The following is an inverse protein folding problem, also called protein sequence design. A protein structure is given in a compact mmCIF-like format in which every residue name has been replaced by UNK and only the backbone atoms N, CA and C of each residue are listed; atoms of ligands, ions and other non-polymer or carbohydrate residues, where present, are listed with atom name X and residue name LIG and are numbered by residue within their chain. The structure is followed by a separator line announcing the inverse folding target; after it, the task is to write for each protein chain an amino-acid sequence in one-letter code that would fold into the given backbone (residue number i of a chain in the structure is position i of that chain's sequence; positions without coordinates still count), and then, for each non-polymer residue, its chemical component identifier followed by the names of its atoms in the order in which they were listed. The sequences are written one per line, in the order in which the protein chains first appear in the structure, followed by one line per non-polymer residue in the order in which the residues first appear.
data_IF_221187532911
#
_entry.id   IF_221187532911
#
_cell.length_a   1.000
_cell.length_b   1.000
_cell.length_c   1.000
_cell.angle_alpha   90.00
_cell.angle_beta   90.00
_cell.angle_gamma   90.00
#
_symmetry.space_group_name_H-M   'P 1'
#
loop_
_entity.id
_entity.type
_entity.pdbx_description
1 polymer ?
#
# COMPACT_ATOMS: atom_id res chain seq x y z
N UNK A 1 -2.11 -18.59 9.53
CA UNK A 1 -1.60 -19.76 8.20
C UNK A 1 -0.10 -19.31 8.30
N UNK A 2 0.18 -18.41 8.98
CA UNK A 2 1.56 -17.22 8.74
C UNK A 2 2.85 -18.11 9.58
N UNK A 3 2.39 -19.04 10.55
CA UNK A 3 3.39 -19.42 11.61
C UNK A 3 3.84 -21.36 11.00
N UNK A 4 3.03 -21.57 9.87
CA UNK A 4 3.54 -22.61 8.93
C UNK A 4 5.18 -22.48 8.50
N UNK A 5 5.88 -23.64 8.56
CA UNK A 5 6.88 -23.50 7.87
C UNK A 5 6.79 -23.95 6.65
N UNK A 6 8.14 -23.01 5.63
CA UNK A 6 7.96 -22.85 4.15
C UNK A 6 6.68 -22.52 4.05
N UNK A 7 5.55 -21.41 4.26
CA UNK A 7 4.67 -21.29 3.61
C UNK A 7 5.44 -20.19 2.74
N UNK A 8 4.39 -20.17 1.22
CA UNK A 8 5.03 -19.15 0.31
C UNK A 8 3.46 -18.66 -1.08
N UNK A 9 3.98 -17.81 -1.54
CA UNK A 9 3.12 -16.86 -2.42
C UNK A 9 3.12 -15.77 -2.06
N UNK A 10 2.52 -15.18 -2.82
CA UNK A 10 2.23 -13.70 -2.88
C UNK A 10 1.10 -13.31 -1.95
N UNK A 11 0.08 -14.07 -1.98
CA UNK A 11 -1.18 -14.01 -1.17
C UNK A 11 -0.94 -13.79 0.70
N UNK A 12 0.35 -15.39 1.00
CA UNK A 12 0.36 -15.14 2.02
C UNK A 12 1.38 -14.26 2.40
N UNK A 13 2.57 -13.69 1.67
CA UNK A 13 3.78 -12.69 1.41
C UNK A 13 2.92 -11.22 2.23
N UNK A 14 1.76 -10.85 1.41
CA UNK A 14 0.85 -10.00 1.91
C UNK A 14 0.27 -10.10 3.23
N UNK A 15 -0.17 -11.22 3.40
CA UNK A 15 -0.70 -11.24 4.93
C UNK A 15 -0.06 -10.91 5.87
N UNK A 16 1.65 -12.05 5.61
CA UNK A 16 2.63 -11.63 6.51
C UNK A 16 2.92 -9.91 6.35
N UNK A 17 2.89 -9.51 5.60
CA UNK A 17 3.07 -7.97 5.94
C UNK A 17 2.87 -6.97 6.07
N UNK A 18 1.07 -7.03 5.95
CA UNK A 18 0.08 -6.49 6.55
C UNK A 18 -0.08 -6.69 8.13
N UNK A 19 0.24 -8.09 8.25
CA UNK A 19 0.31 -7.99 9.46
C UNK A 19 1.37 -7.58 10.46
N UNK A 20 2.84 -7.26 9.85
CA UNK A 20 4.07 -6.69 10.38
C UNK A 20 3.54 -5.33 10.41
N UNK A 21 2.99 -4.40 8.97
CA UNK A 21 2.59 -3.07 8.85
C UNK A 21 1.69 -3.02 10.43
N UNK A 22 0.45 -3.84 10.04
CA UNK A 22 -0.61 -3.40 11.48
C UNK A 22 -0.33 -3.29 12.90
N UNK A 23 0.68 -3.99 13.25
CA UNK A 23 1.59 -4.30 14.26
C UNK A 23 2.14 -3.03 15.17
N UNK A 24 2.15 -1.84 14.17
CA UNK A 24 2.74 -0.69 14.07
C UNK A 24 4.23 -0.77 14.96
N UNK A 25 4.76 -1.64 14.79
CA UNK A 25 6.48 -1.85 15.40
C UNK A 25 7.41 -1.24 14.31
N UNK A 26 7.36 -1.05 13.45
CA UNK A 26 8.65 -0.35 12.51
C UNK A 26 7.63 0.40 11.94
N UNK A 27 8.15 1.38 11.25
CA UNK A 27 7.91 2.64 10.63
C UNK A 27 7.68 1.98 8.87
N UNK A 28 6.65 2.92 8.79
CA UNK A 28 6.06 2.22 7.03
C UNK A 28 7.06 1.79 6.15
N UNK A 29 6.67 0.73 5.54
CA UNK A 29 8.21 0.35 4.96
C UNK A 29 7.79 0.58 3.05
N UNK A 30 7.03 1.46 2.80
CA UNK A 30 6.58 2.12 1.57
C UNK A 30 6.48 0.91 0.32
N UNK A 31 6.11 -0.71 1.23
CA UNK A 31 5.92 -2.07 0.38
C UNK A 31 7.13 -3.02 -0.14
N UNK A 32 8.24 -2.10 0.57
CA UNK A 32 9.70 -2.57 0.38
C UNK A 32 9.34 -3.83 0.89
N UNK A 33 9.20 -4.01 2.05
CA UNK A 33 9.23 -5.63 2.49
C UNK A 33 8.44 -6.72 1.41
N UNK A 34 7.51 -6.47 1.02
CA UNK A 34 6.61 -7.10 -0.16
C UNK A 34 7.20 -7.08 -1.37
N UNK A 35 8.07 -5.81 -1.88
CA UNK A 35 9.11 -6.48 -3.19
C UNK A 35 10.58 -7.00 -2.94
N UNK A 36 10.73 -6.78 -1.46
CA UNK A 36 12.03 -7.52 -1.43
C UNK A 36 11.94 -9.30 -1.63
N UNK A 37 10.34 -9.57 -0.80
CA UNK A 37 10.14 -10.94 -0.94
C UNK A 37 9.74 -11.95 -2.09
N UNK A 38 9.64 -10.82 -3.00
CA UNK A 38 9.35 -10.87 -4.91
C UNK A 38 11.10 -11.11 -5.09
N UNK A 39 11.86 -10.29 -4.83
CA UNK A 39 13.43 -10.61 -5.80
C UNK A 39 13.98 -11.60 -4.96
N UNK A 40 13.91 -11.59 -3.65
CA UNK A 40 14.88 -12.52 -2.91
C UNK A 40 14.50 -14.21 -3.51
N UNK A 41 12.74 -14.45 -3.24
CA UNK A 41 12.41 -15.63 -3.72
C UNK A 41 11.34 -15.66 -4.22
N UNK A 42 10.74 -15.07 -5.44
CA UNK A 42 9.31 -14.85 -5.84
C UNK A 42 8.36 -15.03 -5.14
N UNK A 43 8.52 -14.97 -3.43
CA UNK A 43 7.85 -14.81 -2.75
C UNK A 43 7.75 -16.46 -1.60
N UNK A 44 8.48 -16.84 -2.35
CA UNK A 44 9.19 -18.27 -1.63
C UNK A 44 8.76 -19.36 -2.94
N UNK A 45 8.53 -19.30 -3.78
CA UNK A 45 8.60 -19.91 -5.13
C UNK A 45 9.48 -20.28 -5.67
N UNK A 46 10.64 -20.03 -5.63
CA UNK A 46 11.83 -19.70 -6.56
C UNK A 46 12.41 -21.07 -6.05
N UNK A 47 13.07 -21.81 -7.65
CA UNK A 47 13.56 -22.98 -6.79
C UNK A 47 14.91 -22.84 -5.68
N UNK A 48 15.15 -23.39 -4.79
CA UNK A 48 16.08 -23.29 -3.13
C UNK A 48 16.17 -21.98 -2.28
N UNK A 49 14.75 -21.42 -2.67
CA UNK A 49 14.30 -20.74 -1.48
C UNK A 49 14.95 -21.35 0.00
N UNK A 50 13.90 -22.37 0.32
CA UNK A 50 14.37 -23.48 1.32
C UNK A 50 15.45 -24.62 1.19
N UNK A 51 16.67 -24.22 0.62
CA UNK A 51 17.64 -25.19 0.57
C UNK A 51 17.81 -26.20 1.89
N UNK A 52 18.44 -27.20 1.62
CA UNK A 52 19.27 -27.86 3.16
C UNK A 52 20.16 -27.11 3.59
N UNK A 53 20.63 -26.72 4.87
CA UNK A 53 21.32 -25.71 5.16
C UNK A 53 20.80 -24.57 5.35
N UNK A 54 19.85 -24.10 4.65
CA UNK A 54 19.88 -22.22 4.65
C UNK A 54 18.35 -22.22 5.23
N UNK A 55 18.32 -20.94 6.22
CA UNK A 55 17.02 -20.82 7.17
C UNK A 55 16.28 -19.60 6.76
N UNK A 56 16.93 -18.73 5.48
CA UNK A 56 16.67 -17.47 6.06
C UNK A 56 15.43 -17.09 5.13
N UNK A 57 14.57 -18.02 4.86
CA UNK A 57 12.90 -18.07 4.90
C UNK A 57 12.92 -17.10 3.60
N UNK A 58 11.40 -16.77 3.02
CA UNK A 58 11.42 -16.15 2.14
C UNK A 58 11.71 -14.47 1.72
N UNK A 59 12.57 -13.85 2.79
CA UNK A 59 13.08 -13.11 2.70
C UNK A 59 14.86 -13.39 2.42
N UNK A 60 14.97 -14.39 2.31
CA UNK A 60 16.54 -14.61 2.16
C UNK A 60 17.61 -14.08 3.22
N UNK A 61 17.17 -13.85 4.19
CA UNK A 61 18.04 -13.36 5.32
C UNK A 61 19.12 -14.31 5.49
N UNK A 62 20.73 -13.87 5.36
CA UNK A 62 21.61 -14.91 5.93
C UNK A 62 22.03 -15.18 7.08
N UNK A 63 22.63 -16.08 7.81
CA UNK A 63 22.92 -16.14 9.43
C UNK A 63 23.63 -15.38 9.78
N UNK A 64 24.37 -14.62 9.03
CA UNK A 64 25.09 -13.33 9.96
C UNK A 64 24.18 -12.05 9.75
N UNK A 65 23.43 -11.67 8.80
CA UNK A 65 21.99 -11.18 9.33
C UNK A 65 21.20 -11.10 10.47
N UNK A 66 20.66 -12.73 10.32
CA UNK A 66 19.71 -12.82 11.05
C UNK A 66 20.51 -12.29 12.32
N UNK A 67 21.80 -13.26 12.81
CA UNK A 67 22.39 -12.89 14.64
C UNK A 67 22.99 -11.50 14.76
N UNK A 68 22.71 -10.23 13.33
CA UNK A 68 22.78 -8.93 13.93
C UNK A 68 21.35 -8.36 14.72
N UNK A 69 20.26 -9.17 13.95
CA UNK A 69 18.86 -8.77 14.69
C UNK A 69 18.71 -9.29 15.95
N UNK A 70 19.08 -10.51 16.68
CA UNK A 70 19.46 -10.75 17.86
C UNK A 70 20.66 -9.99 18.71
N UNK A 71 21.49 -9.78 18.20
CA UNK A 71 22.62 -9.41 19.43
C UNK A 71 23.11 -7.75 19.31
N UNK A 72 22.58 -6.84 18.14
CA UNK A 72 22.70 -5.30 18.39
C UNK A 72 21.33 -4.65 19.28
N UNK A 73 21.90 -4.45 20.35
CA UNK A 73 21.18 -3.62 21.32
C UNK A 73 20.24 -2.49 21.00
N UNK A 74 20.98 -1.76 20.00
CA UNK A 74 19.92 -1.08 19.42
C UNK A 74 18.17 -1.00 18.97
N UNK A 75 18.33 -2.71 18.52
CA UNK A 75 17.11 -2.71 18.34
C UNK A 75 15.60 -3.46 19.20
N UNK A 76 16.74 -3.24 20.75
CA UNK A 76 15.86 -3.26 22.18
C UNK A 76 14.10 -3.05 22.37
N UNK A 77 14.17 -1.62 21.68
CA UNK A 77 12.99 -1.04 21.48
C UNK A 77 12.01 -1.82 20.30
N UNK A 78 12.38 -2.29 19.42
CA UNK A 78 11.82 -3.09 18.99
C UNK A 78 11.32 -5.09 19.26
N UNK A 79 12.34 -5.44 19.86
CA UNK A 79 12.27 -6.60 20.57
C UNK A 79 11.06 -6.68 21.68
N UNK A 80 11.05 -5.38 22.47
CA UNK A 80 10.27 -5.00 23.47
C UNK A 80 8.81 -5.21 23.22
N UNK A 81 8.41 -4.67 21.88
CA UNK A 81 7.34 -4.33 21.21
C UNK A 81 6.69 -5.75 20.36
N UNK A 82 7.88 -6.51 19.79
CA UNK A 82 7.48 -7.67 19.20
C UNK A 82 7.09 -8.72 20.18
N UNK A 83 7.48 -8.87 22.04
CA UNK A 83 7.15 -9.38 22.57
C UNK A 83 5.95 -8.99 23.24
N UNK A 84 5.43 -7.74 23.32
CA UNK A 84 4.55 -7.10 23.84
C UNK A 84 3.13 -7.66 23.12
N UNK A 85 3.40 -7.58 21.83
CA UNK A 85 2.05 -7.69 20.51
C UNK A 85 1.92 -8.95 20.06
N UNK A 86 3.27 -10.05 20.43
CA UNK A 86 3.09 -11.16 19.71
C UNK A 86 3.57 -12.73 20.62
N UNK A 87 3.93 -12.23 21.81
CA UNK A 87 4.60 -13.22 22.73
C UNK A 87 5.97 -13.52 22.37
N UNK A 88 6.43 -13.19 21.33
CA UNK A 88 7.94 -13.61 21.16
C UNK A 88 9.04 -12.95 21.56
N UNK A 89 9.92 -13.56 22.33
CA UNK A 89 11.14 -13.56 22.81
C UNK A 89 12.07 -13.22 21.30
N UNK A 90 12.77 -12.38 20.45
CA UNK A 90 12.95 -11.97 19.25
C UNK A 90 14.42 -12.50 19.99
N UNK A 91 15.19 -12.62 21.10
CA UNK A 91 16.28 -12.73 21.13
C UNK A 91 16.67 -14.20 22.11
N UNK A 92 15.45 -15.17 22.01
CA UNK A 92 15.63 -16.56 22.64
C UNK A 92 15.42 -17.02 20.80
N UNK A 93 15.08 -16.92 19.82
CA UNK A 93 14.68 -17.38 18.10
C UNK A 93 15.90 -17.98 17.76
N UNK A 94 15.60 -18.71 16.92
CA UNK A 94 16.98 -19.62 16.07
C UNK A 94 16.66 -18.70 14.80
N UNK A 95 17.89 -19.43 13.95
CA UNK A 95 17.90 -18.96 12.76
C UNK A 95 16.86 -19.92 11.97
N UNK A 96 16.54 -21.08 12.45
CA UNK A 96 15.35 -22.22 12.11
C UNK A 96 14.04 -21.45 11.70
N UNK A 97 14.12 -20.77 13.03
CA UNK A 97 12.73 -20.17 12.95
C UNK A 97 12.47 -19.34 11.53
N UNK A 98 13.39 -18.72 10.61
CA UNK A 98 13.08 -18.09 9.25
C UNK A 98 12.52 -18.73 8.69
N UNK A 99 12.23 -20.41 8.82
CA UNK A 99 11.64 -20.82 8.03
C UNK A 99 10.16 -20.79 8.03
N UNK A 100 9.44 -19.98 9.21
CA UNK A 100 8.04 -19.79 9.37
C UNK A 100 8.20 -18.01 9.15
N UNK A 101 7.35 -18.14 8.24
CA UNK A 101 7.15 -16.65 6.91
C UNK A 101 6.85 -15.23 8.17
N UNK A 102 6.34 -15.24 9.41
CA UNK A 102 6.13 -14.17 10.08
C UNK A 102 7.91 -13.97 10.58
N UNK A 103 8.47 -15.27 10.66
CA UNK A 103 9.37 -14.63 11.45
C UNK A 103 10.17 -14.40 10.46
N UNK A 104 10.41 -14.60 9.19
CA UNK A 104 11.30 -14.63 8.27
C UNK A 104 11.30 -12.70 7.71
N UNK A 105 10.00 -12.07 7.95
CA UNK A 105 9.72 -11.01 7.41
C UNK A 105 9.80 -10.02 9.16
N UNK A 106 9.80 -10.79 10.00
CA UNK A 106 10.36 -10.21 11.51
C UNK A 106 11.55 -9.74 11.49
N UNK A 107 12.57 -10.93 10.70
CA UNK A 107 13.93 -10.67 10.20
C UNK A 107 14.64 -9.85 9.53
N UNK A 108 13.45 -9.62 8.69
CA UNK A 108 14.32 -9.12 7.51
C UNK A 108 13.88 -7.20 7.95
N UNK A 109 13.33 -7.08 8.85
CA UNK A 109 12.41 -5.48 9.43
C UNK A 109 13.15 -5.50 10.02
N UNK A 110 13.80 -6.08 11.10
CA UNK A 110 14.46 -5.85 12.26
C UNK A 110 16.04 -6.04 11.52
N UNK A 111 16.67 -6.34 10.55
CA UNK A 111 18.06 -6.47 9.77
C UNK A 111 17.62 -4.81 9.46
N UNK A 112 16.26 -4.37 8.56
CA UNK A 112 16.93 -3.26 8.08
C UNK A 112 16.49 -1.74 8.82
N UNK A 113 16.21 -1.89 10.07
CA UNK A 113 15.79 -1.46 11.27
C UNK A 113 17.34 -0.77 11.63
N UNK A 114 18.34 -1.63 11.49
CA UNK A 114 19.53 -1.15 11.67
C UNK A 114 19.97 0.16 11.12
N UNK A 115 19.71 0.16 9.68
CA UNK A 115 19.78 1.59 8.86
C UNK A 115 19.47 2.55 9.36
N UNK A 116 19.90 3.22 8.96
CA UNK A 116 19.56 4.97 9.48
C UNK A 116 18.73 5.85 8.36
N UNK A 117 19.33 5.53 7.41
CA UNK A 117 18.90 5.55 6.02
C UNK A 117 16.98 5.32 5.91
N UNK A 118 15.95 6.55 5.46
CA UNK A 118 14.92 6.04 5.42
C UNK A 118 14.58 5.01 4.74
N UNK A 119 13.74 4.31 4.30
CA UNK A 119 13.23 3.20 2.99
C UNK A 119 12.73 4.23 2.12
N UNK A 120 13.29 4.15 0.84
CA UNK A 120 12.69 5.53 -0.12
C UNK A 120 11.15 5.32 -0.57
N UNK A 121 10.71 6.03 -1.16
CA UNK A 121 9.62 6.16 -1.66
C UNK A 121 9.05 5.72 -2.98
N UNK A 122 9.82 5.83 -3.88
CA UNK A 122 9.58 5.72 -5.35
C UNK A 122 10.53 4.59 -5.40
N UNK A 123 10.28 3.58 -6.81
CA UNK A 123 10.87 2.24 -6.95
C UNK A 123 12.17 2.47 -7.56
N UNK A 124 12.75 3.45 -8.22
CA UNK A 124 14.04 3.20 -8.54
C UNK A 124 15.12 3.80 -7.45
N UNK A 125 14.52 4.54 -6.75
CA UNK A 125 15.45 4.33 -5.39
C UNK A 125 14.85 3.19 -3.82
N UNK A 126 14.53 2.55 -4.29
CA UNK A 126 14.06 1.41 -3.22
C UNK A 126 14.89 0.14 -3.90
N UNK A 127 15.23 -0.05 -5.21
CA UNK A 127 15.64 -0.57 -5.85
C UNK A 127 17.36 -0.38 -5.41
N UNK A 128 18.02 0.49 -5.85
CA UNK A 128 19.15 1.69 -5.29
C UNK A 128 19.95 1.22 -3.76
N UNK A 129 18.16 1.38 -2.67
CA UNK A 129 18.60 0.55 -1.41
C UNK A 129 18.70 -0.08 -0.87
N UNK A 130 17.61 -1.41 -1.50
CA UNK A 130 17.90 -2.56 -1.49
C UNK A 130 19.54 -2.88 -2.02
N UNK A 131 20.14 -2.71 -3.17
CA UNK A 131 21.56 -3.54 -3.43
C UNK A 131 22.55 -2.64 -2.74
N UNK A 132 22.09 -1.37 -2.13
CA UNK A 132 23.26 -1.26 -1.20
C UNK A 132 23.17 -1.81 0.29
N UNK A 133 21.72 -1.73 0.67
CA UNK A 133 21.82 -2.49 2.32
C UNK A 133 21.36 -3.72 2.39
N UNK A 134 20.69 -4.86 1.81
CA UNK A 134 19.92 -5.75 1.84
C UNK A 134 20.49 -6.47 0.98
N UNK A 135 20.88 -6.36 -0.58
CA UNK A 135 21.59 -7.36 -1.25
C UNK A 135 23.21 -7.32 -0.86
N UNK A 136 23.29 -5.91 -1.01
CA UNK A 136 24.82 -5.45 -1.42
C UNK A 136 25.58 -5.55 -1.96
N UNK A 137 26.67 -5.00 -2.08
CA UNK A 137 27.60 -4.95 -3.68
C UNK A 137 28.29 -6.57 -3.91
N UNK A 138 28.41 -7.22 -3.02
CA UNK A 138 28.60 -8.83 -2.95
C UNK A 138 27.49 -9.53 -3.42
N UNK A 139 26.05 -9.24 -3.32
CA UNK A 139 25.01 -10.15 -3.73
C UNK A 139 25.36 -10.02 -5.31
N UNK A 140 24.43 -11.22 -5.90
CA UNK A 140 24.12 -11.10 -7.04
C UNK A 140 23.05 -10.28 -8.05
N UNK A 141 22.22 -10.23 -7.08
CA UNK A 141 21.09 -8.92 -7.85
C UNK A 141 21.78 -7.35 -7.68
N UNK A 142 20.88 -7.50 -9.06
CA UNK A 142 20.93 -5.64 -9.67
C UNK A 142 19.55 -4.80 -9.49
N UNK A 143 20.36 -3.59 -9.48
CA UNK A 143 18.94 -2.32 -9.24
C UNK A 143 18.07 -3.09 -10.58
N UNK A 144 18.70 -3.05 -11.74
CA UNK A 144 17.37 -3.03 -13.20
C UNK A 144 17.33 -4.47 -12.82
N UNK A 145 17.60 -5.47 -12.58
CA UNK A 145 16.63 -6.81 -12.61
C UNK A 145 15.70 -6.56 -11.30
N UNK A 146 15.90 -5.82 -10.07
CA UNK A 146 14.50 -5.62 -9.16
C UNK A 146 13.24 -4.51 -9.75
N UNK A 147 14.26 -3.64 -10.23
CA UNK A 147 12.76 -2.43 -10.98
C UNK A 147 12.29 -4.05 -12.15
N UNK A 148 12.90 -4.37 -12.99
CA UNK A 148 12.45 -5.54 -13.93
C UNK A 148 11.52 -6.12 -13.56
N UNK A 149 12.01 -6.75 -12.12
CA UNK A 149 10.81 -7.94 -11.74
C UNK A 149 9.23 -7.08 -10.93
N UNK A 150 9.95 -6.22 -10.61
CA UNK A 150 8.69 -5.59 -9.76
C UNK A 150 7.39 -5.19 -10.48
N UNK A 151 8.28 -4.40 -11.86
CA UNK A 151 7.37 -4.13 -12.82
C UNK A 151 6.62 -4.84 -13.16
N UNK A 152 7.67 -6.12 -14.06
CA UNK A 152 6.49 -7.28 -14.65
C UNK A 152 5.74 -7.49 -13.34
N UNK A 153 6.03 -8.26 -12.25
CA UNK A 153 4.91 -8.79 -11.30
C UNK A 153 3.64 -7.75 -11.18
N UNK A 154 3.78 -6.79 -11.32
CA UNK A 154 2.65 -5.01 -11.04
C UNK A 154 2.08 -5.57 -12.21
N UNK A 155 2.36 -5.46 -13.01
CA UNK A 155 1.68 -5.88 -14.84
C UNK A 155 0.80 -6.78 -14.78
N UNK A 156 0.98 -7.69 -13.86
CA UNK A 156 0.31 -9.48 -13.71
C UNK A 156 -0.60 -9.13 -12.59
N UNK A 157 -0.89 -8.10 -11.41
CA UNK A 157 -1.74 -8.31 -10.41
C UNK A 157 -2.59 -7.39 -10.53
N UNK A 158 -3.89 -7.06 -9.78
CA UNK A 158 -4.81 -5.61 -9.94
C UNK A 158 -4.24 -4.52 -8.67
N UNK A 159 -3.07 -4.07 -9.51
CA UNK A 159 -2.49 -2.69 -8.39
C UNK A 159 -2.98 -1.60 -8.39
N UNK A 160 -2.68 -0.71 -7.92
CA UNK A 160 -3.08 0.76 -8.12
C UNK A 160 -3.07 1.22 -9.43
N UNK A 161 -2.18 0.79 -10.34
CA UNK A 161 -1.79 1.38 -11.57
C UNK A 161 -2.51 0.90 -12.59
N UNK A 162 -3.23 -0.58 -12.48
CA UNK A 162 -3.33 -1.75 -13.42
C UNK A 162 -4.82 -1.55 -13.55
N UNK A 163 -5.60 -1.41 -14.56
CA UNK A 163 -7.05 -0.97 -15.19
C UNK A 163 -7.77 -2.16 -14.66
N UNK A 164 -8.82 -1.25 -13.75
CA UNK A 164 -10.34 -2.20 -13.17
C UNK A 164 -10.03 -2.95 -12.02
N UNK A 165 -8.60 -2.62 -11.43
CA UNK A 165 -8.19 -3.09 -10.11
C UNK A 165 -9.45 -2.48 -9.13
N UNK A 166 -9.63 -3.71 -7.79
CA UNK A 166 -11.28 -3.39 -7.04
C UNK A 166 -10.17 -4.09 -5.62
N UNK A 167 -11.10 -3.98 -4.57
CA UNK A 167 -11.78 -4.50 -3.24
C UNK A 167 -11.10 -4.10 -2.15
N UNK A 168 -11.14 -3.91 -1.06
CA UNK A 168 -11.58 -2.90 0.08
C UNK A 168 -9.69 -3.09 0.25
N UNK A 169 -8.71 -4.04 0.01
CA UNK A 169 -7.48 -4.18 0.49
C UNK A 169 -6.71 -3.24 -0.74
N UNK A 170 -6.79 -3.25 -1.86
CA UNK A 170 -6.58 -2.08 -2.97
C UNK A 170 -6.62 -1.04 -3.10
N UNK A 171 -7.87 -0.68 -2.38
CA UNK A 171 -8.63 0.55 -2.08
C UNK A 171 -7.67 1.46 -0.91
N UNK A 172 -7.71 0.65 -0.01
CA UNK A 172 -7.02 0.89 1.14
C UNK A 172 -5.69 1.55 0.92
N UNK A 173 -4.50 0.49 0.21
CA UNK A 173 -3.72 0.97 -0.57
C UNK A 173 -3.31 2.49 -1.52
N UNK A 174 -4.25 2.69 -2.08
CA UNK A 174 -4.47 3.57 -2.91
C UNK A 174 -4.84 4.87 -2.03
N UNK A 175 -5.32 4.55 -1.09
CA UNK A 175 -5.67 5.70 0.26
C UNK A 175 -4.62 5.96 0.93
N UNK A 176 -3.97 5.24 1.41
CA UNK A 176 -2.34 5.56 1.99
C UNK A 176 -1.52 6.00 1.12
N UNK A 177 -1.31 5.39 0.24
CA UNK A 177 -0.63 5.80 -0.91
C UNK A 177 -0.22 7.38 -1.10
N UNK A 178 -1.83 7.47 -1.48
CA UNK A 178 -2.58 9.00 -1.12
C UNK A 178 -2.26 10.19 -0.47
N UNK A 179 -2.48 9.85 0.85
CA UNK A 179 -2.24 10.33 1.93
C UNK A 179 -0.64 10.59 2.33
N UNK A 180 0.35 10.11 2.70
CA UNK A 180 1.51 9.56 2.67
C UNK A 180 1.85 9.98 1.17
N UNK A 181 1.51 10.81 0.68
CA UNK A 181 2.57 11.67 -0.45
C UNK A 181 2.30 12.94 0.30
N UNK A 182 1.35 13.54 1.17
CA UNK A 182 1.00 14.29 1.78
C UNK A 182 0.84 15.66 0.97
N UNK A 183 0.23 15.43 -0.51
CA UNK A 183 0.17 16.62 -1.19
C UNK A 183 -1.55 17.28 -0.46
N UNK A 184 -2.22 16.48 0.39
CA UNK A 184 -3.75 16.69 0.43
C UNK A 184 -3.97 16.93 1.79
N UNK A 185 -5.16 17.92 2.07
CA UNK A 185 -4.82 17.66 3.75
C UNK A 185 -5.64 16.22 4.27
N UNK A 186 -5.57 15.74 5.49
CA UNK A 186 -5.80 14.74 6.01
C UNK A 186 -7.43 14.62 5.65
N UNK A 187 -8.09 13.21 5.08
CA UNK A 187 -9.25 13.39 4.79
C UNK A 187 -10.49 12.40 5.81
N UNK A 188 -9.46 12.31 6.67
CA UNK A 188 -10.30 11.66 7.56
C UNK A 188 -10.93 10.30 7.77
N UNK A 189 -10.62 9.60 6.88
CA UNK A 189 -10.91 7.92 6.40
C UNK A 189 -11.86 8.96 4.91
N UNK A 190 -12.04 9.62 4.95
CA UNK A 190 -13.50 9.56 3.88
C UNK A 190 -13.24 9.38 2.63
N UNK A 191 -12.26 9.37 2.08
CA UNK A 191 -11.51 8.91 0.42
C UNK A 191 -12.55 7.53 0.62
N UNK A 192 -11.85 6.99 1.93
CA UNK A 192 -11.91 5.04 1.78
C UNK A 192 -13.44 4.88 1.93
N UNK A 193 -14.34 5.70 2.88
CA UNK A 193 -15.94 5.81 2.91
C UNK A 193 -16.38 5.73 1.30
N UNK A 194 -16.08 6.83 0.69
CA UNK A 194 -16.50 7.31 -0.54
C UNK A 194 -16.29 6.56 -1.52
N UNK A 195 -15.39 4.97 -1.25
CA UNK A 195 -15.15 3.94 -2.51
C UNK A 195 -15.97 2.91 -2.02
N UNK A 196 -16.45 2.63 -1.06
CA UNK A 196 -17.17 1.67 -0.47
C UNK A 196 -19.25 2.07 -0.74
N UNK A 197 -19.18 3.62 -1.00
CA UNK A 197 -20.56 3.80 -0.99
C UNK A 197 -20.42 4.21 -2.55
N UNK A 198 -19.41 4.77 -2.99
CA UNK A 198 -19.40 4.71 -5.00
C UNK A 198 -19.83 3.45 -5.32
N UNK A 199 -18.71 2.56 -5.05
CA UNK A 199 -18.76 0.95 -5.80
C UNK A 199 -18.27 -0.37 -5.64
N UNK A 200 -18.87 -0.15 -4.20
CA UNK A 200 -18.51 -1.25 -3.17
C UNK A 200 -17.00 -1.56 -3.72
N UNK A 201 -16.18 -0.34 -3.41
CA UNK A 201 -14.66 -0.72 -3.58
C UNK A 201 -14.21 -1.25 -4.60
N UNK A 202 -15.07 -0.69 -5.63
CA UNK A 202 -15.02 -1.67 -7.21
C UNK A 202 -15.34 -2.48 -7.65
N UNK A 203 -15.90 -3.28 -6.40
CA UNK A 203 -16.66 -4.97 -6.94
C UNK A 203 -18.16 -4.50 -7.35
N UNK A 204 -18.56 -3.55 -7.22
CA UNK A 204 -20.55 -3.04 -8.14
C UNK A 204 -20.11 -3.24 -9.50
N UNK A 205 -20.96 -4.52 -10.24
CA UNK A 205 -20.71 -4.86 -11.40
C UNK A 205 -21.12 -3.30 -11.84
N UNK A 206 -21.48 -2.21 -12.16
CA UNK A 206 -21.79 -1.41 -12.51
C UNK A 206 -20.15 0.05 -12.64
N UNK A 207 -19.35 -0.61 -11.88
CA UNK A 207 -18.70 0.38 -11.77
C UNK A 207 -17.44 0.95 -13.02
N UNK A 208 -17.21 -0.04 -13.82
CA UNK A 208 -16.32 -0.61 -14.78
C UNK A 208 -17.35 -0.56 -16.09
N UNK A 209 -18.55 0.19 -16.04
CA UNK A 209 -19.40 0.19 -17.49
C UNK A 209 -18.78 0.78 -18.39
N UNK A 210 -19.00 0.05 -20.23
CA UNK A 210 -18.97 1.10 -20.68
C UNK A 210 -19.46 2.21 -21.21
N UNK A 211 -18.14 3.27 -21.64
CA UNK A 211 -18.83 4.48 -21.49
C UNK A 211 -18.54 5.47 -20.35
N UNK A 212 -18.01 4.47 -19.33
CA UNK A 212 -17.91 5.63 -18.36
C UNK A 212 -16.33 4.92 -17.51
N UNK A 213 -15.60 6.07 -17.00
CA UNK A 213 -14.55 5.84 -16.81
C UNK A 213 -14.26 6.28 -15.63
N UNK A 214 -14.98 6.70 -14.69
CA UNK A 214 -14.78 7.69 -13.21
C UNK A 214 -14.21 6.41 -12.35
N UNK A 215 -14.00 5.60 -12.49
CA UNK A 215 -13.28 4.43 -11.63
C UNK A 215 -13.93 3.74 -10.22
N UNK A 216 -12.73 3.84 -9.34
CA UNK A 216 -13.91 2.87 -7.93
C UNK A 216 -14.28 4.33 -7.38
N UNK A 217 -14.22 5.52 -7.33
CA UNK A 217 -14.61 6.96 -6.92
C UNK A 217 -15.73 7.43 -7.58
N UNK A 218 -16.18 6.74 -8.90
CA UNK A 218 -17.25 7.26 -9.46
C UNK A 218 -17.38 9.00 -10.12
N UNK A 219 -15.98 9.39 -10.30
CA UNK A 219 -15.52 10.74 -10.75
C UNK A 219 -16.44 10.75 -12.20
N UNK A 220 -17.23 11.73 -12.36
CA UNK A 220 -17.90 11.53 -14.09
C UNK A 220 -16.92 12.27 -14.50
N UNK A 221 -17.38 12.10 -15.95
CA UNK A 221 -16.39 13.28 -17.12
C UNK A 221 -16.55 14.91 -16.60
N UNK A 222 -17.50 15.63 -15.97
CA UNK A 222 -17.22 16.90 -15.74
C UNK A 222 -16.18 17.17 -14.45
N UNK A 223 -16.38 16.65 -13.64
CA UNK A 223 -15.85 16.82 -12.40
C UNK A 223 -14.74 16.23 -12.94
N UNK A 224 -14.00 15.07 -13.73
CA UNK A 224 -12.80 14.65 -13.95
C UNK A 224 -11.98 15.90 -14.81
N UNK A 225 -13.35 16.62 -15.86
CA UNK A 225 -12.85 17.59 -16.73
C UNK A 225 -12.15 19.47 -15.70
N UNK A 226 -12.85 19.26 -14.48
CA UNK A 226 -12.57 20.16 -13.49
C UNK A 226 -11.04 20.05 -12.78
N UNK A 227 -10.57 18.74 -12.66
CA UNK A 227 -9.67 18.84 -12.20
C UNK A 227 -8.08 18.46 -12.82
N UNK A 228 -8.51 18.90 -14.16
CA UNK A 228 -7.31 19.23 -15.17
C UNK A 228 -7.22 20.75 -15.91
N UNK A 229 -8.44 21.21 -15.73
CA UNK A 229 -8.42 22.67 -16.26
C UNK A 229 -8.59 23.77 -15.40
N UNK A 230 -8.90 24.03 -13.59
CA UNK A 230 -8.86 24.57 -13.16
C UNK A 230 -7.65 24.72 -12.43
N UNK A 231 -7.03 26.55 -13.07
CA UNK A 231 -6.08 26.48 -12.40
C UNK A 231 -5.35 26.64 -11.11
N UNK A 232 -6.63 27.00 -9.74
CA UNK A 232 -6.62 27.08 -8.71
C UNK A 232 -6.10 25.90 -8.34
N UNK A 233 -5.78 24.58 -8.88
CA UNK A 233 -5.51 23.07 -8.45
C UNK A 233 -3.96 22.78 -9.26
N UNK A 234 -3.00 23.81 -9.44
CA UNK A 234 -1.87 23.73 -10.17
C UNK A 234 -0.92 23.70 -8.78
N UNK A 235 -1.08 23.87 -7.77
CA UNK A 235 -0.51 23.44 -6.59
C UNK A 235 -0.28 21.81 -6.23
N UNK A 236 -1.45 20.90 -6.41
CA UNK A 236 -1.28 19.89 -6.63
C UNK A 236 -1.12 18.96 -7.65
N UNK A 237 -0.92 19.89 -8.90
CA UNK A 237 -0.13 19.51 -9.90
C UNK A 237 1.26 19.10 -10.03
N UNK A 238 1.68 20.06 -9.59
CA UNK A 238 3.25 20.46 -9.32
C UNK A 238 3.58 19.73 -8.68
N UNK A 239 3.38 18.93 -7.13
CA UNK A 239 3.58 17.90 -6.76
C UNK A 239 3.12 16.37 -6.54
N UNK A 240 2.27 16.02 -7.58
CA UNK A 240 1.47 15.01 -8.60
C UNK A 240 3.12 14.69 -8.92
N UNK A 241 3.09 15.39 -10.36
CA UNK A 241 4.51 15.45 -10.81
C UNK A 241 5.65 15.22 -10.22
N UNK A 242 6.33 15.89 -9.49
CA UNK A 242 7.16 15.60 -8.26
C UNK A 242 7.31 14.59 -7.56
N UNK A 243 6.08 14.12 -6.91
CA UNK A 243 6.43 12.66 -6.49
C UNK A 243 5.87 11.31 -7.26
N UNK A 244 5.55 11.36 -8.32
CA UNK A 244 4.79 10.09 -9.07
C UNK A 244 5.05 10.51 -10.31
N UNK A 245 5.68 11.30 -11.13
CA UNK A 245 6.02 11.28 -12.40
C UNK A 245 4.60 11.54 -13.03
N UNK A 246 3.45 12.31 -12.59
CA UNK A 246 2.38 11.71 -13.53
C UNK A 246 2.00 13.45 -14.20
N UNK A 247 1.96 13.97 -14.99
CA UNK A 247 1.56 14.95 -15.31
C UNK A 247 -0.32 15.41 -15.45
N UNK A 248 -0.72 15.18 -14.12
CA UNK A 248 -2.17 15.43 -14.18
C UNK A 248 -2.85 15.86 -15.44
N UNK A 249 -2.34 17.06 -15.64
CA UNK A 249 -2.77 17.62 -17.20
C UNK A 249 -2.94 17.39 -18.47
N UNK A 250 -2.27 16.27 -18.41
CA UNK A 250 -2.25 15.40 -20.18
C UNK A 250 -2.71 14.24 -19.70
N UNK A 251 -3.46 13.68 -18.55
CA UNK A 251 -4.11 12.33 -18.57
C UNK A 251 -5.42 12.38 -19.20
N UNK A 252 -5.97 11.37 -19.13
CA UNK A 252 -7.12 11.28 -19.60
C UNK A 252 -8.82 10.86 -18.71
N UNK A 253 -9.56 10.87 -19.14
CA UNK A 253 -10.92 10.53 -18.15
C UNK A 253 -10.86 8.59 -18.48
N UNK A 254 -10.28 8.23 -19.21
CA UNK A 254 -9.60 6.73 -19.42
C UNK A 254 -8.77 6.27 -18.55
N UNK A 255 -7.82 7.12 -17.86
CA UNK A 255 -6.46 6.71 -17.14
C UNK A 255 -7.37 6.79 -15.44
N UNK A 256 -8.34 6.98 -15.47
CA UNK A 256 -9.66 6.72 -13.95
C UNK A 256 -9.65 5.29 -13.57
N UNK A 257 -9.32 4.38 -14.95
CA UNK A 257 -9.71 3.19 -14.60
C UNK A 257 -8.91 2.78 -13.76
N UNK A 258 -7.93 3.24 -13.70
CA UNK A 258 -6.66 2.80 -13.07
C UNK A 258 -6.69 3.31 -10.88
N UNK A 259 -6.90 2.83 -10.52
CA UNK A 259 -7.46 2.89 -8.86
C UNK A 259 -6.68 4.12 -8.47
N UNK A 260 -5.10 4.41 -8.62
CA UNK A 260 -4.75 5.43 -8.11
C UNK A 260 -4.96 6.69 -8.78
N UNK A 261 -5.35 7.09 -9.58
CA UNK A 261 -5.74 8.01 -11.03
C UNK A 261 -7.27 8.12 -10.60
N UNK A 262 -8.16 7.20 -10.49
CA UNK A 262 -9.63 7.23 -9.96
C UNK A 262 -9.30 8.28 -8.38
N UNK A 263 -8.59 7.67 -7.28
CA UNK A 263 -8.63 8.03 -6.27
C UNK A 263 -7.88 9.37 -5.96
N UNK A 264 -6.43 9.74 -6.87
CA UNK A 264 -6.07 11.33 -7.14
C UNK A 264 -6.87 12.40 -7.91
N UNK A 265 -7.94 11.72 -8.48
CA UNK A 265 -9.25 12.52 -9.42
C UNK A 265 -10.23 13.16 -8.25
N UNK A 266 -10.76 11.62 -7.36
CA UNK A 266 -11.70 12.31 -6.63
C UNK A 266 -10.91 13.51 -5.20
N UNK A 267 -9.59 13.13 -4.83
CA UNK A 267 -9.01 13.95 -4.17
C UNK A 267 -9.13 15.86 -5.04
N UNK A 268 -8.73 15.68 -5.99
CA UNK A 268 -8.20 16.98 -7.02
C UNK A 268 -10.13 17.89 -6.93
N UNK A 269 -10.51 16.67 -7.21
CA UNK A 269 -12.51 17.01 -7.14
C UNK A 269 -12.24 17.96 -5.90
N UNK A 270 -12.64 17.33 -4.96
CA UNK A 270 -12.46 17.70 -3.02
C UNK A 270 -12.07 18.43 -3.48
N UNK A 271 -10.21 19.05 -3.55
CA UNK A 271 -10.09 20.12 -2.89
C UNK A 271 -10.14 21.62 -3.59
N UNK A 272 -11.23 21.28 -4.86
CA UNK A 272 -12.06 22.58 -4.97
C UNK A 272 -13.11 23.27 -4.18
N UNK A 273 -13.15 22.72 -3.11
CA UNK A 273 -13.75 22.83 -2.07
C UNK A 273 -13.37 23.87 -0.88
N UNK A 274 -14.21 24.99 -0.46
CA UNK A 274 -13.33 25.08 0.47
C UNK A 274 -13.69 24.67 1.72
N UNK A 275 -14.93 23.92 1.74
CA UNK A 275 -15.40 23.37 3.33
C UNK A 275 -14.35 22.34 3.80
N UNK A 276 -14.02 22.47 5.28
CA UNK A 276 -13.17 21.19 5.00
C UNK A 276 -13.74 19.84 5.59
N UNK A 277 -13.10 18.50 5.47
CA UNK A 277 -13.93 17.23 5.02
C UNK A 277 -14.51 17.09 7.01
N UNK A 278 -15.92 16.77 7.57
CA UNK A 278 -15.29 16.63 8.81
C UNK A 278 -14.93 15.02 9.91
N UNK A 279 -14.92 15.50 10.79
CA UNK A 279 -14.21 14.50 11.41
C UNK A 279 -15.25 13.26 11.87
N UNK A 280 -16.90 13.09 12.10
CA UNK A 280 -17.51 12.47 12.51
C UNK A 280 -18.12 11.91 11.41
N UNK A 281 -18.58 10.60 11.31
CA UNK A 281 -19.72 9.87 10.37
C UNK A 281 -20.58 10.78 9.49
N UNK A 282 -21.84 11.68 10.63
CA UNK A 282 -23.34 12.10 10.23
C UNK A 282 -22.82 12.97 9.70
N UNK A 283 -21.73 13.96 9.44
CA UNK A 283 -21.20 15.27 9.16
C UNK A 283 -20.50 14.79 7.51
N UNK A 284 -19.39 13.54 7.56
CA UNK A 284 -19.51 13.15 6.35
C UNK A 284 -20.12 12.81 5.33
N UNK A 285 -21.39 12.09 5.70
CA UNK A 285 -22.23 11.90 4.94
C UNK A 285 -23.23 12.79 4.33
N UNK A 286 -22.87 13.81 5.66
CA UNK A 286 -23.79 15.46 4.58
C UNK A 286 -23.03 15.80 3.97
N UNK A 287 -21.87 15.47 3.87
CA UNK A 287 -20.71 16.13 3.29
C UNK A 287 -20.51 15.61 1.86
N UNK A 288 -20.49 14.69 1.84
CA UNK A 288 -20.67 13.75 0.60
C UNK A 288 -21.77 13.80 -0.77
N UNK A 289 -23.08 13.70 0.45
CA UNK A 289 -24.24 14.55 -0.13
C UNK A 289 -23.93 15.98 -1.12
N UNK A 290 -23.60 16.62 -0.05
CA UNK A 290 -23.67 18.64 -0.72
C UNK A 290 -22.68 18.49 -1.83
N UNK A 291 -21.88 17.88 -1.24
CA UNK A 291 -20.55 18.32 -2.85
C UNK A 291 -19.98 17.10 -3.56
N UNK A 292 -19.52 15.47 -2.98
CA UNK A 292 -19.83 14.37 -3.96
C UNK A 292 -20.78 13.92 -5.31
N UNK A 293 -21.99 13.49 -4.15
CA UNK A 293 -22.97 13.05 -4.81
C UNK A 293 -24.03 14.00 -5.70
N UNK A 294 -24.15 15.20 -4.83
CA UNK A 294 -24.93 16.67 -5.69
C UNK A 294 -26.73 16.08 -5.04
N UNK A 295 -27.36 17.01 -5.52
CA UNK A 295 -28.66 16.72 -4.82
C UNK A 295 -29.05 16.06 -5.78
N UNK A 296 -28.87 15.94 -7.09
CA UNK A 296 -29.45 15.28 -8.18
C UNK A 296 -29.12 13.79 -8.19
N UNK A 297 -27.95 13.43 -7.70
CA UNK A 297 -27.64 11.71 -7.27
C UNK A 297 -28.50 10.80 -6.67
N UNK A 298 -28.36 9.81 -6.88
CA UNK A 298 -29.28 9.16 -6.65
C UNK A 298 -29.34 8.82 -4.48
N UNK A 299 -28.22 9.11 -4.31
CA UNK A 299 -27.70 8.42 -2.92
C UNK A 299 -28.18 9.49 -1.87
N UNK A 300 -28.66 8.67 -0.49
CA UNK A 300 -28.91 9.31 0.36
C UNK A 300 -27.58 9.62 1.93
N UNK A 301 -27.90 10.90 2.64
CA UNK A 301 -27.10 10.76 3.67
C UNK A 301 -27.21 9.32 4.95
N UNK A 302 -28.26 8.69 5.17
CA UNK A 302 -28.67 7.53 5.45
C UNK A 302 -27.96 6.58 4.97
N UNK A 303 -28.27 6.21 3.14
CA UNK A 303 -27.36 4.85 3.14
C UNK A 303 -26.14 4.99 3.27
N UNK A 304 -25.59 6.48 3.29
CA UNK A 304 -24.15 6.82 3.33
C UNK A 304 -23.88 5.87 4.97
N UNK A 305 -24.32 6.34 6.03
CA UNK A 305 -23.92 5.78 7.46
C UNK A 305 -23.95 4.22 7.82
N UNK A 306 -25.07 3.97 6.75
CA UNK A 306 -25.59 2.16 6.86
C UNK A 306 -24.56 1.51 6.36
N UNK A 307 -24.00 2.02 4.88
CA UNK A 307 -23.08 1.00 4.35
C UNK A 307 -21.83 1.11 4.96
N UNK A 308 -21.44 2.46 5.36
CA UNK A 308 -20.03 2.31 6.66
C UNK A 308 -20.04 2.08 7.97
N UNK A 309 -21.28 1.69 8.73
CA UNK A 309 -21.19 1.36 10.14
C UNK A 309 -21.12 -0.33 9.68
N UNK A 310 -22.37 -0.61 8.03
CA UNK A 310 -22.17 -1.99 8.28
C UNK A 310 -20.96 -2.80 7.96
N UNK A 311 -20.03 -2.19 7.11
CA UNK A 311 -18.59 -2.53 6.79
C UNK A 311 -17.91 -2.65 7.74
N UNK A 312 -17.98 -1.64 9.17
CA UNK A 312 -17.40 -1.53 10.07
C UNK A 312 -17.42 -2.98 11.65
N UNK A 313 -18.55 -3.33 10.84
CA UNK A 313 -19.05 -4.29 11.82
C UNK A 313 -18.97 -5.65 11.70
N UNK A 314 -18.17 -6.13 10.19
CA UNK A 314 -17.60 -7.47 9.83
C UNK A 314 -16.41 -7.86 9.81
N UNK A 315 -15.46 -6.22 10.05
CA UNK A 315 -14.20 -6.62 10.33
C UNK A 315 -14.03 -6.86 11.73
#
# INVERSE_FOLDING_TARGET
MVDTPKGKGASLVKEVVDTINDLGIFPNDRKFLFRVALVESKYGDAPGTYRSGYHGGIWQVDKIGYRETVTQQGLKKYWDKIDAKLGIDWTETTWEDLEKPLYSGLAARLFLARISAPIPTDLPSQAQYWKTYYNTSAGKGTVKKFIDDVQHASSTEEGPYTPKGKGASLVKEVVDTINDLGIFPNDRKFLFRVALVESKYGEEPGTYRSGYHGGIWQVDKIGYRETVTQQGLKKYWDKIDAKLGIDWTETTWEDLEKPLYSGLAARLFLARISAPIPTDLPSQAQYWKTYYNTSAGKGTVQKFIDDVQHASSTD
#
